data_IF_906837728960
#
_entry.id   IF_906837728960
#
_cell.length_a   1.000
_cell.length_b   1.000
_cell.length_c   1.000
_cell.angle_alpha   90.00
_cell.angle_beta   90.00
_cell.angle_gamma   90.00
#
_symmetry.space_group_name_H-M   'P 1'
#
loop_
_entity.id
_entity.type
_entity.pdbx_description
1 polymer ?
#
# COMPACT_ATOMS: atom_id res chain seq x y z
N UNK A 1 10.12 -29.00 -58.65
CA UNK A 1 10.09 -29.89 -57.17
C UNK A 1 11.10 -28.70 -56.72
N UNK A 2 10.46 -27.95 -56.00
CA UNK A 2 9.59 -28.19 -54.55
C UNK A 2 10.80 -28.63 -53.62
N UNK A 3 11.00 -27.70 -52.67
CA UNK A 3 10.65 -28.19 -51.31
C UNK A 3 11.54 -26.73 -50.32
N UNK A 4 10.26 -26.19 -49.77
CA UNK A 4 10.62 -25.22 -48.54
C UNK A 4 10.70 -25.74 -47.30
N UNK A 5 11.56 -25.59 -46.38
CA UNK A 5 11.71 -25.66 -44.98
C UNK A 5 13.15 -25.99 -44.48
N UNK A 6 14.05 -25.24 -43.44
CA UNK A 6 13.28 -24.77 -42.42
C UNK A 6 14.03 -23.47 -41.75
N UNK A 7 13.66 -22.55 -41.19
CA UNK A 7 13.85 -21.36 -40.14
C UNK A 7 13.83 -21.92 -38.68
N UNK A 8 15.25 -22.31 -38.37
CA UNK A 8 15.54 -21.87 -36.71
C UNK A 8 16.37 -21.44 -36.20
N UNK A 9 16.27 -20.28 -35.64
CA UNK A 9 16.86 -19.28 -35.21
C UNK A 9 17.43 -19.90 -33.75
N UNK A 10 18.37 -20.41 -33.38
CA UNK A 10 18.90 -20.11 -32.36
C UNK A 10 19.36 -18.71 -31.35
N UNK A 11 18.75 -18.30 -30.64
CA UNK A 11 18.97 -16.85 -30.40
C UNK A 11 19.75 -17.84 -28.91
N UNK A 12 20.79 -17.92 -28.38
CA UNK A 12 21.21 -17.64 -26.78
C UNK A 12 20.48 -17.04 -26.22
N UNK A 13 19.51 -16.77 -25.31
CA UNK A 13 19.68 -16.74 -24.02
C UNK A 13 19.71 -15.60 -23.73
N UNK A 14 19.53 -14.36 -23.59
CA UNK A 14 19.12 -13.23 -22.70
C UNK A 14 18.91 -13.84 -21.42
N UNK A 15 19.79 -13.88 -20.61
CA UNK A 15 19.96 -13.71 -19.26
C UNK A 15 19.62 -12.25 -18.94
N UNK A 16 18.02 -11.66 -19.05
CA UNK A 16 18.22 -10.56 -18.23
C UNK A 16 18.13 -10.73 -17.09
N UNK A 17 19.10 -9.78 -16.59
CA UNK A 17 19.05 -9.74 -15.16
C UNK A 17 18.03 -8.47 -15.24
N UNK A 18 16.73 -8.96 -14.16
CA UNK A 18 16.18 -8.12 -14.13
C UNK A 18 16.49 -6.98 -13.00
N UNK A 19 17.53 -5.94 -13.46
CA UNK A 19 17.59 -4.88 -12.08
C UNK A 19 16.06 -4.59 -12.44
N UNK A 20 15.56 -4.50 -11.24
CA UNK A 20 14.26 -4.51 -10.64
C UNK A 20 15.03 -2.54 -10.65
N UNK A 21 13.80 -1.77 -11.18
CA UNK A 21 14.38 0.00 -11.07
C UNK A 21 13.24 -0.19 -9.66
N UNK A 22 14.24 -0.14 -8.65
CA UNK A 22 13.58 0.41 -7.44
C UNK A 22 13.38 1.93 -7.73
N UNK A 23 12.33 2.59 -7.57
CA UNK A 23 11.67 3.77 -8.04
C UNK A 23 12.43 4.35 -6.40
N UNK A 24 12.60 5.31 -6.86
CA UNK A 24 13.61 7.09 -6.37
C UNK A 24 12.40 7.64 -4.89
N UNK A 25 11.05 6.82 -5.02
CA UNK A 25 9.89 7.50 -4.16
C UNK A 25 10.00 6.88 -2.61
N UNK A 26 9.96 7.91 -1.93
CA UNK A 26 8.90 7.57 -0.61
C UNK A 26 7.95 7.93 -0.06
N UNK A 27 7.48 6.76 0.75
CA UNK A 27 5.79 6.97 1.39
C UNK A 27 6.16 7.71 2.45
N UNK A 28 4.54 8.22 2.54
CA UNK A 28 4.21 8.64 3.76
C UNK A 28 3.05 8.06 4.04
N UNK A 29 2.44 7.66 5.20
CA UNK A 29 1.78 7.73 5.72
C UNK A 29 1.35 8.32 6.91
N UNK A 30 -0.35 8.71 7.50
CA UNK A 30 -0.62 9.53 8.32
C UNK A 30 -1.94 8.83 9.16
N UNK A 31 -2.35 8.63 10.14
CA UNK A 31 -3.27 7.96 10.84
C UNK A 31 -4.09 9.32 11.80
N UNK A 32 -5.29 8.66 11.11
CA UNK A 32 -6.60 9.79 12.05
C UNK A 32 -7.29 8.94 12.69
N UNK A 33 -7.92 9.31 14.11
CA UNK A 33 -9.32 9.24 14.50
C UNK A 33 -10.55 8.56 13.73
N UNK A 34 -10.81 7.51 14.52
CA UNK A 34 -12.31 7.15 14.31
C UNK A 34 -12.80 8.31 15.00
N UNK A 35 -13.24 9.31 13.95
CA UNK A 35 -14.88 10.16 13.78
C UNK A 35 -14.99 10.61 12.09
N UNK A 36 -16.03 11.51 12.16
CA UNK A 36 -16.94 11.96 10.79
C UNK A 36 -16.24 12.41 10.47
N UNK A 37 -15.54 13.59 11.37
CA UNK A 37 -14.48 14.98 11.14
C UNK A 37 -12.74 14.97 11.05
N UNK A 38 -12.50 13.54 11.26
CA UNK A 38 -11.36 13.34 10.93
C UNK A 38 -11.31 12.55 9.49
N UNK A 39 -11.64 12.96 8.83
CA UNK A 39 -11.38 12.14 7.30
C UNK A 39 -9.83 12.85 6.54
N UNK A 40 -9.63 12.03 5.43
CA UNK A 40 -8.09 12.18 5.20
C UNK A 40 -8.45 13.31 3.95
N UNK A 41 -9.26 14.53 4.53
CA UNK A 41 -9.08 15.79 3.48
C UNK A 41 -7.68 16.25 3.89
N UNK A 42 -7.55 16.96 2.50
CA UNK A 42 -6.07 17.19 2.45
C UNK A 42 -5.59 18.47 3.36
N UNK A 43 -6.55 19.02 3.73
CA UNK A 43 -5.97 20.22 4.93
C UNK A 43 -5.79 19.54 6.54
N UNK A 44 -6.29 18.26 6.60
CA UNK A 44 -6.30 17.76 8.09
C UNK A 44 -4.78 16.54 7.84
N UNK A 45 -4.44 16.71 6.52
CA UNK A 45 -3.13 15.46 6.82
C UNK A 45 -2.01 16.25 7.55
N UNK A 46 -1.55 17.38 7.09
CA UNK A 46 -0.58 18.13 8.01
C UNK A 46 -0.99 18.19 9.47
N UNK A 47 -1.85 17.81 9.70
CA UNK A 47 -2.25 17.69 11.24
C UNK A 47 -2.33 16.50 11.77
N UNK A 48 -2.01 15.65 11.00
CA UNK A 48 -2.15 14.21 11.59
C UNK A 48 -0.70 13.63 12.12
N UNK A 49 -0.70 12.59 13.01
CA UNK A 49 0.44 12.57 12.93
C UNK A 49 0.80 11.12 12.09
N UNK A 50 2.20 11.25 11.68
CA UNK A 50 2.52 10.78 10.29
C UNK A 50 4.40 10.74 10.27
N UNK A 51 4.25 9.68 9.41
CA UNK A 51 5.57 8.76 9.31
C UNK A 51 6.17 9.43 7.91
N UNK A 52 7.14 9.52 7.56
CA UNK A 52 8.10 10.00 5.83
C UNK A 52 9.06 9.26 5.97
N UNK A 53 9.06 8.46 4.95
CA UNK A 53 10.75 7.53 4.74
C UNK A 53 11.48 7.97 3.80
N UNK A 54 13.37 7.89 4.25
CA UNK A 54 13.80 8.96 3.46
C UNK A 54 14.61 7.65 2.60
N UNK A 55 14.81 6.76 3.23
CA UNK A 55 15.69 5.56 2.78
C UNK A 55 15.05 3.91 2.17
N UNK A 56 15.09 3.49 1.26
CA UNK A 56 14.70 2.27 1.25
C UNK A 56 14.88 1.01 1.90
N UNK A 57 13.93 0.01 2.97
CA UNK A 57 14.85 -0.79 3.20
C UNK A 57 15.63 -2.27 3.00
N UNK A 58 16.24 -3.23 2.93
CA UNK A 58 16.62 -4.30 2.63
C UNK A 58 15.33 -5.67 2.27
N UNK A 59 14.13 -5.09 3.39
CA UNK A 59 12.76 -5.74 3.87
C UNK A 59 12.25 -5.30 4.51
N UNK A 60 11.21 -6.20 4.94
CA UNK A 60 10.00 -5.56 5.89
C UNK A 60 10.77 -4.83 7.07
N UNK A 61 10.15 -3.09 7.22
CA UNK A 61 10.30 -2.65 9.19
C UNK A 61 8.90 -2.51 8.97
N UNK A 62 9.17 -3.03 11.04
CA UNK A 62 7.80 -3.23 11.55
C UNK A 62 7.71 -1.89 12.86
N UNK A 63 7.03 -1.37 12.53
CA UNK A 63 6.23 -0.03 13.41
C UNK A 63 4.81 -0.46 14.49
N UNK A 64 5.56 -0.51 15.92
CA UNK A 64 4.38 0.03 16.59
C UNK A 64 3.63 1.45 16.65
N UNK A 65 2.61 1.52 16.70
CA UNK A 65 2.27 3.15 16.45
C UNK A 65 2.54 3.69 18.11
N UNK A 66 2.55 3.19 19.13
CA UNK A 66 2.26 3.75 20.49
C UNK A 66 3.77 4.00 20.54
N UNK A 67 4.77 3.21 20.53
CA UNK A 67 6.39 3.46 20.53
C UNK A 67 6.80 4.75 19.28
N UNK A 68 6.58 4.58 18.02
CA UNK A 68 6.92 5.19 16.83
C UNK A 68 6.60 6.54 17.65
N UNK A 69 5.61 7.10 17.92
CA UNK A 69 4.67 8.46 18.04
C UNK A 69 5.31 8.95 19.45
N UNK A 70 5.42 8.14 20.55
CA UNK A 70 5.89 8.61 21.84
C UNK A 70 7.06 8.62 21.85
N UNK A 71 8.24 8.07 21.03
CA UNK A 71 9.49 8.53 21.25
C UNK A 71 10.03 9.46 21.48
N UNK A 72 11.28 10.12 21.99
CA UNK A 72 11.40 11.55 21.85
C UNK A 72 12.20 12.42 21.12
N UNK A 73 12.35 11.84 19.61
CA UNK A 73 12.80 12.43 18.37
C UNK A 73 11.67 12.45 16.84
N UNK A 74 11.96 13.37 16.44
CA UNK A 74 11.39 13.10 14.94
C UNK A 74 11.93 13.10 14.35
N UNK A 75 12.95 12.60 14.03
CA UNK A 75 13.51 11.88 13.30
C UNK A 75 14.19 10.08 13.86
N UNK A 76 14.26 9.18 13.29
CA UNK A 76 14.68 7.93 13.46
C UNK A 76 14.88 6.79 12.91
N UNK A 77 15.76 5.47 12.80
CA UNK A 77 15.69 4.63 11.82
C UNK A 77 15.20 3.36 12.64
N UNK A 78 15.02 2.03 12.02
CA UNK A 78 14.36 1.51 12.16
C UNK A 78 14.69 0.15 11.24
N UNK A 79 15.86 -1.16 12.46
CA UNK A 79 16.21 -2.28 11.22
C UNK A 79 14.56 -2.76 10.47
N UNK A 80 15.75 -3.88 9.79
CA UNK A 80 15.07 -4.74 9.15
C UNK A 80 14.39 -5.69 10.36
N UNK A 81 12.82 -6.02 10.62
CA UNK A 81 11.73 -7.18 10.92
C UNK A 81 12.33 -8.76 10.57
N UNK A 82 12.83 -9.26 11.85
CA UNK A 82 12.64 -10.99 11.28
C UNK A 82 13.83 -11.12 10.20
N UNK A 83 14.82 -10.72 10.40
CA UNK A 83 16.11 -11.10 9.88
C UNK A 83 17.07 -11.97 10.91
N UNK A 84 17.70 -12.78 10.10
CA UNK A 84 18.46 -14.03 11.18
C UNK A 84 19.58 -13.13 11.25
N UNK A 85 20.41 -12.83 12.44
CA UNK A 85 21.13 -11.81 13.01
C UNK A 85 22.58 -11.84 12.27
N UNK A 86 23.42 -12.57 11.27
CA UNK A 86 24.11 -12.58 10.31
C UNK A 86 24.00 -11.71 8.98
N UNK A 87 22.71 -11.48 8.64
CA UNK A 87 22.24 -10.94 7.18
C UNK A 87 22.39 -9.76 7.60
N UNK A 88 24.12 -8.83 6.38
CA UNK A 88 23.69 -7.65 6.38
C UNK A 88 22.26 -7.02 5.86
N UNK A 89 22.27 -6.19 6.51
CA UNK A 89 20.61 -5.97 6.16
C UNK A 89 20.41 -3.96 6.70
N UNK A 90 19.93 -3.34 5.59
CA UNK A 90 19.18 -2.00 5.86
C UNK A 90 17.98 -2.07 5.94
N UNK A 91 18.26 -1.11 7.22
CA UNK A 91 16.74 -0.72 7.96
C UNK A 91 16.27 0.53 7.46
N UNK A 92 15.15 1.34 7.80
CA UNK A 92 14.50 2.41 6.88
C UNK A 92 15.06 3.57 8.46
N UNK A 93 15.52 5.08 7.48
CA UNK A 93 15.49 6.40 8.31
C UNK A 93 14.03 6.97 7.98
N UNK A 94 13.58 7.30 8.69
CA UNK A 94 12.48 8.45 8.47
C UNK A 94 11.99 9.69 9.27
N UNK A 95 11.18 10.30 9.21
CA UNK A 95 11.05 11.32 9.77
C UNK A 95 9.23 11.61 9.99
N UNK A 96 8.84 12.15 11.69
CA UNK A 96 7.70 11.89 12.03
C UNK A 96 7.08 13.18 11.96
N UNK A 97 6.18 13.28 11.80
CA UNK A 97 5.51 14.90 11.40
C UNK A 97 3.92 14.82 12.74
N UNK A 98 4.03 16.19 13.15
CA UNK A 98 2.77 16.46 14.15
C UNK A 98 2.48 15.45 15.03
N UNK A 99 3.59 14.78 15.85
CA UNK A 99 3.36 13.74 16.82
C UNK A 99 2.34 13.59 18.07
N UNK A 100 2.84 15.49 18.08
CA UNK A 100 1.89 15.97 19.36
C UNK A 100 0.37 15.83 18.84
N UNK A 101 0.00 15.33 18.34
CA UNK A 101 -1.67 14.85 17.71
C UNK A 101 -1.43 13.82 18.12
N UNK A 102 -0.98 12.03 18.45
CA UNK A 102 -0.63 11.19 18.93
C UNK A 102 -1.54 11.13 19.84
N UNK A 103 -2.24 10.21 20.25
CA UNK A 103 -2.56 9.79 21.79
C UNK A 103 -3.23 8.27 21.80
N UNK A 104 -2.29 7.97 22.58
CA UNK A 104 -2.43 6.13 22.65
C UNK A 104 -3.45 5.23 22.77
N UNK A 105 -4.59 6.29 23.69
CA UNK A 105 -5.64 5.74 24.08
C UNK A 105 -6.85 5.93 22.81
N UNK A 106 -6.81 6.76 21.73
CA UNK A 106 -7.30 6.90 20.27
C UNK A 106 -7.59 6.00 20.04
N UNK A 107 -8.62 5.38 19.08
CA UNK A 107 -8.79 4.29 17.88
C UNK A 107 -8.62 5.32 16.99
N UNK A 108 -7.31 4.93 15.81
CA UNK A 108 -7.21 5.37 14.77
C UNK A 108 -7.35 4.15 13.74
N UNK A 109 -9.01 4.59 12.86
CA UNK A 109 -8.99 3.54 11.72
C UNK A 109 -9.11 4.23 10.77
N UNK A 110 -8.71 5.74 10.52
CA UNK A 110 -8.72 6.29 9.17
C UNK A 110 -7.08 6.20 8.84
N UNK A 111 -6.34 5.77 7.21
CA UNK A 111 -4.85 5.70 7.32
C UNK A 111 -4.98 6.42 6.09
N UNK A 112 -4.11 7.32 5.87
CA UNK A 112 -3.72 8.14 4.66
C UNK A 112 -2.28 7.70 4.28
N UNK A 113 -2.26 7.41 2.96
CA UNK A 113 -0.66 7.11 2.29
C UNK A 113 -0.54 7.86 0.71
N UNK A 114 1.01 8.34 0.80
CA UNK A 114 1.12 8.83 -0.83
C UNK A 114 2.40 7.67 -0.87
N UNK A 115 2.53 7.04 -2.25
CA UNK A 115 3.63 6.84 -2.51
C UNK A 115 3.62 6.86 -4.04
N UNK A 116 4.74 7.91 -4.76
CA UNK A 116 4.61 8.17 -6.20
C UNK A 116 5.78 8.45 -6.40
N UNK A 117 5.98 7.49 -7.51
CA UNK A 117 7.53 7.45 -8.36
C UNK A 117 7.42 8.70 -8.74
N UNK A 118 8.60 10.08 -8.32
CA UNK A 118 8.83 10.88 -9.23
C UNK A 118 9.43 10.19 -10.38
N UNK A 119 8.70 9.84 -11.47
CA UNK A 119 9.40 9.87 -12.73
C UNK A 119 9.65 11.76 -13.42
N UNK A 120 10.64 12.04 -13.72
CA UNK A 120 11.13 13.42 -13.75
C UNK A 120 10.21 14.19 -14.82
N UNK A 121 9.32 13.66 -15.44
CA UNK A 121 8.17 14.27 -15.95
C UNK A 121 6.87 14.86 -15.54
N UNK A 122 7.11 14.42 -13.90
CA UNK A 122 5.77 15.05 -13.22
C UNK A 122 4.33 13.62 -13.41
N UNK A 123 4.37 12.94 -14.38
CA UNK A 123 3.40 12.29 -13.82
C UNK A 123 3.17 10.87 -13.26
N UNK A 124 2.06 11.14 -12.20
CA UNK A 124 1.86 10.07 -11.26
C UNK A 124 1.33 8.84 -12.31
N UNK A 125 1.77 8.14 -12.15
CA UNK A 125 1.22 6.52 -12.57
C UNK A 125 0.31 5.95 -11.89
N UNK A 126 -1.22 6.33 -11.48
CA UNK A 126 -1.61 5.94 -9.93
C UNK A 126 -2.24 4.62 -10.59
N UNK A 127 -1.93 3.49 -9.55
CA UNK A 127 -1.99 2.18 -9.52
C UNK A 127 -0.64 1.06 -10.75
N UNK A 128 0.20 1.92 -11.29
CA UNK A 128 1.46 0.78 -11.46
C UNK A 128 2.47 0.20 -10.28
N UNK A 129 3.28 -0.09 -10.59
CA UNK A 129 3.94 -0.56 -9.70
C UNK A 129 5.06 0.17 -8.42
N UNK A 130 4.31 0.48 -7.29
CA UNK A 130 4.82 1.60 -6.16
C UNK A 130 6.20 0.73 -6.23
N UNK A 131 6.93 1.76 -5.04
CA UNK A 131 8.71 1.56 -4.45
C UNK A 131 8.02 0.80 -3.45
N UNK A 132 7.07 0.79 -2.87
CA UNK A 132 6.89 0.72 -1.05
C UNK A 132 5.76 -0.45 -1.19
N UNK A 133 5.95 -1.70 -0.30
CA UNK A 133 4.20 -2.05 -0.15
C UNK A 133 4.10 -1.77 1.46
N UNK A 134 2.86 -1.56 1.52
CA UNK A 134 2.65 -0.64 3.17
C UNK A 134 1.40 -1.75 3.66
N UNK A 135 1.69 -2.53 4.43
CA UNK A 135 0.60 -3.19 5.46
C UNK A 135 0.36 -2.67 7.11
N UNK A 136 -1.22 -2.62 6.86
CA UNK A 136 -1.35 -1.91 8.33
C UNK A 136 -2.28 -3.53 9.07
N UNK A 137 -1.88 -3.30 10.38
CA UNK A 137 -2.27 -4.14 11.55
C UNK A 137 -3.02 -3.91 12.54
N UNK A 138 -4.58 -5.03 13.24
CA UNK A 138 -4.92 -4.59 14.67
C UNK A 138 -4.23 -4.72 15.40
N UNK A 139 -3.31 -5.80 15.67
CA UNK A 139 -2.56 -5.96 16.15
C UNK A 139 -0.93 -5.53 16.55
N UNK A 140 -0.12 -5.52 17.74
CA UNK A 140 1.40 -5.29 17.54
C UNK A 140 1.96 -5.98 17.13
N UNK A 141 3.06 -5.41 16.66
CA UNK A 141 4.36 -5.71 16.16
C UNK A 141 4.24 -6.85 15.31
N UNK A 142 3.28 -6.31 14.30
CA UNK A 142 3.14 -6.52 13.16
C UNK A 142 2.31 -8.16 12.75
N UNK A 143 1.52 -8.12 13.59
CA UNK A 143 1.14 -9.92 14.07
C UNK A 143 -0.01 -9.59 13.68
N UNK A 144 -0.13 -10.68 12.27
CA UNK A 144 -1.04 -10.83 11.10
C UNK A 144 -2.36 -11.56 11.95
N UNK A 145 -2.49 -12.82 13.40
CA UNK A 145 -3.07 -13.45 13.50
C UNK A 145 -2.57 -13.29 15.12
N UNK A 146 -3.26 -12.39 15.50
CA UNK A 146 -3.56 -12.17 17.43
C UNK A 146 -4.13 -13.16 18.42
N UNK A 147 -3.65 -14.32 18.13
CA UNK A 147 -4.11 -15.74 18.71
C UNK A 147 -5.68 -16.04 18.48
N UNK A 148 -6.25 -16.33 20.09
CA UNK A 148 -7.26 -16.81 20.17
C UNK A 148 -8.19 -16.12 20.42
N UNK A 149 -8.33 -14.31 20.38
CA UNK A 149 -8.95 -13.10 19.59
C UNK A 149 -8.62 -13.19 18.09
N UNK A 150 -8.41 -13.87 17.21
CA UNK A 150 -8.21 -13.24 15.82
C UNK A 150 -9.50 -14.33 15.07
N UNK A 151 -10.19 -13.39 14.62
CA UNK A 151 -11.79 -13.79 13.49
C UNK A 151 -10.64 -13.14 12.34
N UNK A 152 -10.57 -13.13 11.28
CA UNK A 152 -10.10 -12.92 9.89
C UNK A 152 -11.06 -11.53 9.51
N UNK A 153 -12.57 -11.93 9.96
CA UNK A 153 -13.66 -11.64 9.19
C UNK A 153 -13.50 -10.03 10.38
N UNK A 154 -13.14 -9.95 11.51
CA UNK A 154 -12.85 -9.16 12.45
C UNK A 154 -11.84 -8.70 12.88
N UNK A 155 -10.89 -8.75 12.45
CA UNK A 155 -9.61 -8.26 12.32
C UNK A 155 -8.22 -8.35 11.35
N UNK A 156 -9.09 -7.92 10.41
CA UNK A 156 -8.16 -8.06 8.95
C UNK A 156 -6.76 -7.45 8.87
N UNK A 157 -5.75 -7.77 8.18
CA UNK A 157 -4.96 -6.99 8.04
C UNK A 157 -5.13 -6.75 6.49
N UNK A 158 -4.33 -5.49 6.18
CA UNK A 158 -5.00 -4.99 4.76
C UNK A 158 -3.21 -4.79 4.24
N UNK A 159 -3.22 -4.25 2.78
CA UNK A 159 -2.11 -4.08 2.15
C UNK A 159 -1.80 -3.40 0.77
N UNK A 160 -0.99 -2.61 0.39
CA UNK A 160 -1.18 -1.92 -1.10
C UNK A 160 0.25 -2.05 -1.48
N UNK A 161 0.94 -1.98 -2.65
CA UNK A 161 2.23 -1.26 -3.32
C UNK A 161 1.85 -0.53 -4.68
N UNK A 162 0.73 -0.36 -4.80
CA UNK A 162 0.45 0.36 -5.86
C UNK A 162 0.91 2.10 -5.85
N UNK A 163 1.23 2.90 -6.85
CA UNK A 163 1.21 3.85 -6.73
C UNK A 163 -0.27 4.95 -6.65
N UNK A 164 0.12 5.84 -5.40
CA UNK A 164 -1.15 6.61 -5.30
C UNK A 164 -1.45 7.54 -6.21
N UNK A 165 -2.48 8.07 -6.30
CA UNK A 165 -2.98 9.36 -7.05
C UNK A 165 -2.04 10.35 -6.64
N UNK A 166 -1.71 11.49 -6.94
CA UNK A 166 -1.30 13.14 -6.46
C UNK A 166 -2.50 13.28 -5.14
N UNK A 167 -2.21 13.64 -4.36
CA UNK A 167 -2.64 13.74 -2.76
C UNK A 167 -2.46 12.40 -1.91
N UNK A 168 -2.20 11.43 -2.50
CA UNK A 168 -2.49 10.13 -2.11
C UNK A 168 -3.61 9.55 -1.75
N UNK A 169 -3.65 8.48 -0.56
CA UNK A 169 -5.06 7.42 -1.22
C UNK A 169 -5.59 7.73 0.33
N UNK A 170 -6.98 7.46 0.79
CA UNK A 170 -7.36 7.22 1.82
C UNK A 170 -8.22 6.07 2.11
N UNK A 171 -8.13 5.44 3.69
CA UNK A 171 -8.89 3.79 4.02
C UNK A 171 -9.32 3.99 5.35
N UNK A 172 -10.62 3.27 5.35
CA UNK A 172 -11.70 3.18 6.38
C UNK A 172 -10.92 1.81 6.68
N UNK A 173 -10.85 1.35 8.03
CA UNK A 173 -10.22 0.14 8.52
C UNK A 173 -11.60 -0.20 9.50
N UNK A 174 -11.75 -2.09 9.89
CA UNK A 174 -12.91 -2.11 10.54
C UNK A 174 -12.44 -1.59 12.32
N UNK A 175 -10.78 -1.87 12.41
CA UNK A 175 -10.38 -2.13 13.36
C UNK A 175 -9.15 -1.04 13.72
N UNK A 176 -8.89 -0.37 14.84
CA UNK A 176 -7.45 0.50 14.98
C UNK A 176 -6.26 0.29 14.55
N UNK A 177 -5.44 0.58 13.54
CA UNK A 177 -4.42 0.46 13.62
C UNK A 177 -3.28 0.41 15.18
N UNK A 178 -2.90 -1.22 15.06
CA UNK A 178 -1.60 -1.26 16.11
C UNK A 178 -0.70 -0.83 16.06
N UNK A 179 0.14 -1.61 14.64
CA UNK A 179 1.13 -1.66 14.21
C UNK A 179 0.78 -1.30 12.71
N UNK A 180 2.28 -1.11 12.13
CA UNK A 180 1.92 -0.96 10.59
C UNK A 180 3.80 -1.63 10.12
N UNK A 181 3.86 -2.52 8.70
CA UNK A 181 4.89 -2.56 8.10
C UNK A 181 4.93 -1.63 6.54
N UNK A 182 6.02 -1.46 6.50
CA UNK A 182 6.54 -1.07 5.02
C UNK A 182 7.93 -2.27 4.51
N UNK A 183 7.85 -2.07 3.35
CA UNK A 183 8.97 -2.54 2.56
C UNK A 183 9.31 -2.79 1.19
N UNK A 184 9.87 -3.25 0.50
CA UNK A 184 10.29 -2.48 -0.57
C UNK A 184 9.44 -3.85 -1.83
N UNK A 185 8.48 -3.15 -2.16
CA UNK A 185 7.49 -3.82 -3.27
C UNK A 185 8.11 -5.00 -4.40
N UNK A 186 9.27 -4.80 -5.20
CA UNK A 186 9.82 -5.04 -6.31
C UNK A 186 9.59 -6.72 -6.72
N UNK A 187 10.29 -6.88 -5.51
CA UNK A 187 9.52 -8.69 -5.13
C UNK A 187 8.17 -9.16 -4.60
N UNK A 188 8.11 -8.07 -4.08
CA UNK A 188 6.34 -8.40 -3.57
C UNK A 188 5.65 -8.24 -4.96
N UNK A 189 5.53 -7.66 -5.61
CA UNK A 189 4.92 -7.19 -6.92
C UNK A 189 5.11 -8.00 -7.85
N UNK A 190 6.23 -8.44 -7.94
CA UNK A 190 6.70 -9.98 -8.75
C UNK A 190 6.29 -11.28 -8.67
N UNK A 191 5.99 -11.49 -7.27
CA UNK A 191 5.78 -12.71 -6.35
C UNK A 191 4.03 -12.16 -6.67
N UNK A 192 3.41 -11.39 -6.84
CA UNK A 192 1.52 -11.24 -7.28
C UNK A 192 1.29 -10.97 -8.42
N UNK A 193 2.51 -10.57 -9.61
CA UNK A 193 2.38 -10.64 -10.85
C UNK A 193 1.74 -9.35 -11.32
N UNK A 194 1.73 -7.95 -10.35
CA UNK A 194 1.13 -7.10 -9.87
C UNK A 194 1.18 -6.32 -8.95
N UNK A 195 0.83 -5.10 -8.84
CA UNK A 195 0.95 -4.09 -7.44
C UNK A 195 -0.45 -4.65 -7.20
N UNK A 196 -0.85 -4.54 -5.62
CA UNK A 196 -1.73 -4.68 -4.82
C UNK A 196 -2.31 -3.24 -4.51
N UNK A 197 -4.02 -2.81 -4.77
CA UNK A 197 -4.34 -1.36 -4.47
C UNK A 197 -5.40 -2.25 -3.16
N UNK A 198 -4.87 -2.02 -2.24
CA UNK A 198 -5.36 -1.90 -0.64
C UNK A 198 -6.55 -3.36 -0.74
N UNK A 199 -5.77 -3.93 -0.73
CA UNK A 199 -5.73 -5.56 -0.78
C UNK A 199 -6.22 -5.71 0.64
N UNK A 200 -7.06 -7.08 1.00
CA UNK A 200 -7.31 -7.51 2.18
C UNK A 200 -6.51 -9.16 2.41
N UNK A 201 -6.47 -9.31 3.71
CA UNK A 201 -5.59 -10.71 4.02
C UNK A 201 -4.70 -10.96 2.88
N UNK A 202 -3.90 -10.55 2.11
CA UNK A 202 -3.44 -11.19 0.96
C UNK A 202 -3.75 -11.33 -0.14
N UNK A 203 -5.35 -11.17 -0.06
CA UNK A 203 -6.10 -11.49 -1.42
C UNK A 203 -5.77 -10.64 -2.35
N UNK A 204 -4.71 -11.34 -3.91
CA UNK A 204 -4.45 -10.97 -5.03
C UNK A 204 -5.88 -10.89 -5.35
N UNK A 205 -6.08 -9.51 -5.97
CA UNK A 205 -7.64 -9.04 -6.17
C UNK A 205 -7.60 -9.34 -7.96
N UNK A 206 -8.11 -10.47 -8.11
CA UNK A 206 -9.00 -11.34 -8.99
C UNK A 206 -10.40 -10.89 -9.50
N UNK A 207 -10.84 -9.37 -8.86
CA UNK A 207 -11.73 -9.18 -9.25
C UNK A 207 -11.54 -7.88 -10.22
N UNK A 208 -11.29 -7.95 -11.52
CA UNK A 208 -11.66 -6.42 -12.60
C UNK A 208 -12.77 -6.08 -12.16
N UNK A 209 -13.02 -4.75 -11.36
CA UNK A 209 -14.02 -4.35 -11.03
C UNK A 209 -14.41 -3.49 -12.72
N UNK A 210 -15.03 -4.35 -13.62
CA UNK A 210 -15.98 -3.88 -14.37
C UNK A 210 -17.12 -3.42 -13.65
N UNK A 211 -17.08 -1.41 -13.88
CA UNK A 211 -17.87 -0.35 -13.99
C UNK A 211 -19.16 -1.20 -13.96
N UNK A 212 -20.47 -1.27 -13.56
CA UNK A 212 -21.40 -1.37 -13.87
C UNK A 212 -21.99 0.07 -14.32
N UNK A 213 -21.84 -0.41 -15.63
CA UNK A 213 -22.98 0.46 -16.34
C UNK A 213 -24.57 0.62 -15.97
N UNK A 214 -24.63 1.85 -15.90
CA UNK A 214 -25.92 2.13 -15.16
C UNK A 214 -26.85 1.81 -16.74
N UNK A 215 -27.43 0.85 -16.48
CA UNK A 215 -28.75 0.40 -17.52
C UNK A 215 -29.88 1.63 -16.89
N UNK A 216 -29.90 2.50 -17.76
CA UNK A 216 -30.96 3.42 -17.42
C UNK A 216 -32.37 2.45 -17.91
N UNK A 217 -32.64 2.37 -17.27
CA UNK A 217 -34.15 2.22 -17.90
C UNK A 217 -35.44 2.94 -18.24
N UNK A 218 -35.16 3.08 -19.44
CA UNK A 218 -36.03 4.03 -20.36
C UNK A 218 -38.12 3.63 -20.53
N UNK A 219 -38.35 3.69 -19.64
CA UNK A 219 -39.75 3.70 -19.35
C UNK A 219 -40.12 4.24 -20.73
N UNK A 220 -40.45 3.62 -21.53
CA UNK A 220 -41.09 4.39 -23.19
C UNK A 220 -42.91 4.12 -22.65
N UNK A 221 -43.25 4.54 -21.95
CA UNK A 221 -45.16 4.51 -22.48
C UNK A 221 -45.66 5.13 -23.54
N UNK A 222 -45.94 4.17 -24.69
CA UNK A 222 -46.57 4.73 -25.26
C UNK A 222 -48.12 3.74 -25.82
N UNK A 223 -49.25 4.63 -25.14
CA UNK A 223 -50.43 4.44 -25.02
C UNK A 223 -50.63 5.68 -26.06
N UNK A 224 -50.91 5.12 -27.28
CA UNK A 224 -52.53 5.72 -27.71
C UNK A 224 -52.95 5.18 -29.18
N UNK A 225 -53.75 4.34 -29.48
CA UNK A 225 -55.27 4.64 -30.73
C UNK A 225 -54.98 4.21 -31.77
N UNK A 226 -55.85 3.36 -32.42
CA UNK A 226 -56.37 3.24 -33.78
C UNK A 226 -56.23 1.88 -34.52
N UNK A 227 -56.58 1.17 -34.75
CA UNK A 227 -58.29 0.92 -35.33
C UNK A 227 -59.07 -0.38 -35.12
#
# INVERSE_FOLDING_TARGET
>A
MMLLKDFLLLSPWLLGAYAQNQGDGNITVAFFPSSEEATCKQDNIAKAASLTTNTIPSGFVCFNLTDLFTQPSDNGSQGVWKIPDDTPSQGVDYLLGNRDSYNADTNYTNVWYQQVNQTGDGDTNSGADGTWVFYTYAFADCVQNGGDAFDPKDYPWFETSCQTKDGGDCQQLPQPVKSFAIGPAASYNAGHGKCEVWAKLGAASILNGRTPALVAVAATMAAFFMV
#
